data_IF_006607006638
#
_entry.id   IF_006607006638
#
_cell.length_a   1.000
_cell.length_b   1.000
_cell.length_c   1.000
_cell.angle_alpha   90.00
_cell.angle_beta   90.00
_cell.angle_gamma   90.00
#
_symmetry.space_group_name_H-M   'P 1'
#
loop_
_entity.id
_entity.type
_entity.pdbx_description
1 polymer ?
#
# COMPACT_ATOMS: atom_id res chain seq x y z
N UNK A 1 25.14 26.14 3.36
CA UNK A 1 24.40 25.63 1.91
C UNK A 1 23.72 24.63 1.87
N UNK A 2 22.16 25.13 2.04
CA UNK A 2 20.72 23.72 1.82
C UNK A 2 20.60 23.17 2.96
N UNK A 3 19.68 23.69 3.63
CA UNK A 3 18.29 23.08 4.71
C UNK A 3 18.01 21.95 3.83
N UNK A 4 18.11 20.75 4.32
CA UNK A 4 16.79 19.57 3.99
C UNK A 4 16.46 19.25 5.03
N UNK A 5 15.12 20.19 6.00
CA UNK A 5 14.09 19.80 6.12
C UNK A 5 14.24 18.91 6.67
N UNK A 6 13.45 18.42 8.15
CA UNK A 6 12.87 17.80 8.77
C UNK A 6 11.56 17.45 8.70
N UNK A 7 11.08 16.14 8.07
CA UNK A 7 9.40 15.53 7.56
C UNK A 7 9.96 13.87 7.62
N UNK A 8 9.11 13.06 8.52
CA UNK A 8 8.33 13.48 8.85
C UNK A 8 8.41 12.47 10.53
N UNK A 9 8.35 12.72 11.87
CA UNK A 9 8.16 11.90 12.67
C UNK A 9 6.09 12.17 12.95
N UNK A 10 5.91 11.69 11.71
CA UNK A 10 4.31 11.81 12.17
C UNK A 10 3.96 10.51 12.67
N UNK A 11 3.90 10.44 13.93
CA UNK A 11 3.50 9.53 14.69
C UNK A 11 2.54 9.25 14.03
N UNK A 12 2.84 7.28 14.08
CA UNK A 12 1.89 6.24 13.25
C UNK A 12 0.67 6.13 13.75
N UNK A 13 -0.59 7.49 13.64
CA UNK A 13 -1.99 7.22 13.94
C UNK A 13 -2.90 7.22 12.71
N UNK A 14 -2.48 5.62 12.32
CA UNK A 14 -3.05 5.14 11.22
C UNK A 14 -4.20 4.51 11.80
N UNK A 15 -5.32 5.20 11.25
CA UNK A 15 -6.92 5.11 11.63
C UNK A 15 -7.76 4.29 10.57
N UNK A 16 -8.08 3.16 10.80
CA UNK A 16 -8.95 1.72 9.73
C UNK A 16 -9.99 2.69 10.15
N UNK A 17 -10.46 3.64 10.61
CA UNK A 17 -11.58 4.33 10.30
C UNK A 17 -11.80 5.43 9.20
N UNK A 18 -10.88 6.06 8.64
CA UNK A 18 -10.75 6.66 7.68
C UNK A 18 -10.97 6.04 6.23
N UNK A 19 -10.63 5.06 6.39
CA UNK A 19 -11.33 4.09 5.42
C UNK A 19 -12.61 3.99 4.83
N UNK A 20 -13.34 3.93 6.04
CA UNK A 20 -15.02 3.57 5.68
C UNK A 20 -15.54 4.60 4.79
N UNK A 21 -14.69 6.02 4.81
CA UNK A 21 -15.70 6.88 4.17
C UNK A 21 -14.82 7.11 2.93
N UNK A 22 -13.84 6.39 2.83
CA UNK A 22 -12.97 6.72 1.12
C UNK A 22 -13.40 5.66 0.22
N UNK A 23 -13.69 6.48 -1.38
CA UNK A 23 -14.04 5.51 -2.12
C UNK A 23 -12.95 4.64 -2.79
N UNK A 24 -12.84 3.37 -2.31
CA UNK A 24 -12.11 2.06 -2.86
C UNK A 24 -12.73 1.62 -3.84
N UNK A 25 -11.77 1.38 -4.89
CA UNK A 25 -12.34 0.66 -6.13
C UNK A 25 -12.61 -0.84 -5.68
N UNK A 26 -13.69 -1.90 -6.25
CA UNK A 26 -13.53 -3.21 -6.28
C UNK A 26 -12.65 -3.55 -6.37
N UNK A 27 -11.10 -3.69 -6.99
CA UNK A 27 -9.96 -3.65 -7.38
C UNK A 27 -8.90 -3.69 -5.87
N UNK A 28 -9.00 -2.84 -5.37
CA UNK A 28 -8.32 -2.37 -4.20
C UNK A 28 -8.95 -3.08 -3.49
N UNK A 29 -10.32 -3.70 -2.90
CA UNK A 29 -10.95 -4.13 -1.86
C UNK A 29 -10.86 -5.68 -1.95
N UNK A 30 -10.52 -5.96 -2.90
CA UNK A 30 -10.21 -7.28 -3.59
C UNK A 30 -9.00 -7.68 -3.02
N UNK A 31 -7.86 -6.63 -3.18
CA UNK A 31 -6.49 -6.93 -2.75
C UNK A 31 -6.32 -6.64 -1.21
N UNK A 32 -6.91 -5.63 -0.97
CA UNK A 32 -6.83 -5.32 1.11
C UNK A 32 -7.50 -6.46 1.45
N UNK A 33 -8.51 -7.71 0.89
CA UNK A 33 -9.44 -8.30 2.00
C UNK A 33 -8.61 -9.73 1.62
N UNK A 34 -7.80 -9.96 0.67
CA UNK A 34 -6.90 -10.59 0.21
C UNK A 34 -5.44 -10.58 1.19
N UNK A 35 -5.15 -9.57 1.52
CA UNK A 35 -3.86 -9.65 2.28
C UNK A 35 -4.21 -9.54 3.97
N UNK A 36 -5.51 -9.06 4.03
CA UNK A 36 -5.89 -9.08 5.34
C UNK A 36 -6.44 -10.77 5.83
N UNK A 37 -6.62 -11.54 4.80
CA UNK A 37 -6.90 -12.86 5.01
C UNK A 37 -5.86 -14.14 5.06
N UNK A 38 -4.51 -13.34 5.21
CA UNK A 38 -2.97 -14.13 5.38
C UNK A 38 -2.39 -14.13 4.01
N UNK A 39 -2.37 -13.33 2.94
CA UNK A 39 -1.84 -13.38 2.19
C UNK A 39 0.15 -14.01 2.23
N UNK A 40 0.22 -15.07 1.56
CA UNK A 40 1.46 -15.21 1.53
C UNK A 40 2.36 -14.83 0.30
N UNK A 41 3.64 -14.26 0.46
CA UNK A 41 4.12 -13.62 -0.07
C UNK A 41 4.52 -12.00 0.17
N UNK A 42 5.45 -11.41 -1.26
CA UNK A 42 5.64 -10.14 -1.37
C UNK A 42 4.77 -9.91 -2.29
N UNK A 43 3.61 -8.01 -1.71
CA UNK A 43 3.10 -8.07 -2.69
C UNK A 43 3.73 -6.63 -3.44
N UNK A 44 3.54 -7.47 -5.07
CA UNK A 44 4.45 -6.54 -5.82
C UNK A 44 3.14 -5.75 -6.74
N UNK A 45 3.27 -4.75 -8.01
CA UNK A 45 2.28 -4.62 -8.97
C UNK A 45 2.25 -5.82 -9.78
N UNK A 46 2.96 -6.58 -10.22
CA UNK A 46 2.78 -7.34 -11.35
C UNK A 46 2.05 -8.60 -10.56
N UNK A 47 2.37 -9.00 -9.07
CA UNK A 47 1.30 -9.61 -8.45
C UNK A 47 -0.37 -8.91 -8.42
N UNK A 48 -0.22 -8.12 -8.42
CA UNK A 48 -1.53 -7.40 -8.16
C UNK A 48 -2.00 -7.01 -9.31
N UNK A 49 -1.74 -6.88 -10.41
CA UNK A 49 -2.20 -6.99 -11.58
C UNK A 49 -2.61 -8.79 -12.35
N UNK A 50 -2.02 -9.56 -11.74
CA UNK A 50 -2.48 -11.31 -12.04
C UNK A 50 -3.96 -11.10 -11.47
N UNK A 51 -3.80 -11.24 -9.99
CA UNK A 51 -4.81 -11.51 -8.96
C UNK A 51 -5.94 -10.49 -9.43
N UNK A 52 -5.91 -8.96 -9.31
CA UNK A 52 -6.75 -8.29 -10.10
C UNK A 52 -7.52 -7.99 -11.65
N UNK A 53 -6.51 -8.98 -12.53
CA UNK A 53 -6.73 -9.04 -13.60
C UNK A 53 -6.88 -7.69 -14.47
N UNK A 54 -5.71 -7.33 -13.94
CA UNK A 54 -5.76 -5.61 -14.45
C UNK A 54 -4.09 -5.50 -15.46
N UNK A 55 -3.51 -4.38 -15.95
CA UNK A 55 -2.64 -4.27 -16.64
C UNK A 55 -1.52 -3.41 -15.00
N UNK A 56 -0.18 -4.10 -15.41
CA UNK A 56 0.87 -3.56 -14.26
C UNK A 56 0.88 -1.90 -13.65
N UNK A 57 0.73 -1.54 -14.91
CA UNK A 57 0.32 0.14 -14.95
C UNK A 57 -1.00 0.47 -13.91
N UNK A 58 -2.34 -0.31 -14.31
CA UNK A 58 -3.43 0.05 -13.37
C UNK A 58 -3.18 -0.33 -12.08
N UNK A 59 -2.22 -1.52 -11.87
CA UNK A 59 -1.85 -1.91 -10.91
C UNK A 59 -1.46 -0.87 -9.76
N UNK A 60 0.00 -0.53 -10.44
CA UNK A 60 0.67 0.20 -10.05
C UNK A 60 0.18 1.58 -8.93
N UNK A 61 -1.13 2.23 -10.32
CA UNK A 61 -1.98 3.52 -9.76
C UNK A 61 -3.05 2.87 -8.69
N UNK A 62 -3.71 1.78 -8.57
CA UNK A 62 -4.43 1.30 -7.48
C UNK A 62 -3.52 1.26 -6.08
N UNK A 63 -2.34 0.94 -6.52
CA UNK A 63 -1.42 0.37 -5.16
C UNK A 63 -1.08 2.17 -4.72
N UNK A 64 -0.52 2.54 -5.70
CA UNK A 64 0.35 4.11 -5.29
C UNK A 64 -1.16 4.85 -4.80
N UNK A 65 -2.20 4.67 -5.17
CA UNK A 65 -3.35 5.41 -4.67
C UNK A 65 -3.43 5.07 -3.03
N UNK A 66 -3.14 3.73 -2.79
CA UNK A 66 -3.28 2.96 -0.91
C UNK A 66 -2.33 3.29 -0.14
N UNK A 67 -0.69 3.46 -0.97
CA UNK A 67 -0.02 4.58 -0.47
C UNK A 67 0.22 5.95 -0.55
N UNK A 68 -0.82 7.01 -0.94
CA UNK A 68 -0.85 7.91 -0.42
C UNK A 68 -1.77 8.32 0.68
N UNK A 69 -2.76 6.99 1.34
CA UNK A 69 -3.95 7.15 1.80
C UNK A 69 -2.80 6.41 2.91
N UNK A 70 -1.94 6.14 3.11
CA UNK A 70 -1.02 5.07 4.41
C UNK A 70 -1.87 4.09 4.56
N UNK A 71 -2.76 3.49 3.81
CA UNK A 71 -2.79 1.85 3.69
C UNK A 71 -2.03 1.19 3.09
N UNK A 72 -1.14 1.53 3.05
CA UNK A 72 -0.21 0.31 2.38
C UNK A 72 1.60 1.13 2.17
N UNK A 73 2.52 0.39 3.08
CA UNK A 73 3.46 0.78 3.03
C UNK A 73 4.44 0.38 1.57
N UNK A 74 5.30 1.13 1.28
CA UNK A 74 6.72 0.62 -0.02
C UNK A 74 7.69 0.33 1.29
N UNK A 75 7.58 -1.25 0.74
CA UNK A 75 9.31 -1.88 2.12
C UNK A 75 10.11 -1.62 0.95
N UNK A 76 11.60 -1.09 1.86
CA UNK A 76 12.44 -0.97 1.20
C UNK A 76 13.36 -2.21 1.52
N UNK A 77 13.06 -2.55 -0.05
CA UNK A 77 13.95 -4.15 0.24
C UNK A 77 15.24 -3.56 -1.25
N UNK A 78 16.58 -3.82 -0.73
CA UNK A 78 17.36 -3.50 -1.25
C UNK A 78 17.87 -4.19 -2.60
N UNK A 79 17.14 -4.76 -3.59
CA UNK A 79 17.11 -4.84 -4.79
C UNK A 79 15.99 -4.14 -5.94
N UNK A 80 16.19 -4.85 -6.77
CA UNK A 80 15.22 -4.05 -8.15
C UNK A 80 13.71 -3.90 -8.10
N UNK A 81 13.13 -5.51 -7.22
CA UNK A 81 12.17 -5.51 -6.61
C UNK A 81 11.18 -4.59 -5.38
N UNK A 82 10.62 -3.88 -6.10
CA UNK A 82 9.67 -2.84 -4.85
C UNK A 82 8.68 -3.89 -4.33
N UNK A 83 8.35 -3.82 -3.12
CA UNK A 83 7.58 -4.73 -2.43
C UNK A 83 6.39 -3.56 -1.47
N UNK A 84 5.20 -3.75 -1.12
CA UNK A 84 4.44 -3.10 -0.34
C UNK A 84 3.29 -4.37 0.80
N UNK A 85 3.13 -3.88 1.95
CA UNK A 85 2.42 -4.19 2.74
C UNK A 85 1.53 -3.24 3.67
N UNK A 86 0.41 -4.06 3.76
CA UNK A 86 -0.68 -3.27 4.93
C UNK A 86 -0.11 -2.69 5.79
N UNK A 87 -0.14 -1.31 6.61
CA UNK A 87 0.45 -0.78 7.39
C UNK A 87 -1.01 -1.59 8.83
N UNK A 88 -0.05 -2.05 9.79
CA UNK A 88 -0.64 -2.07 10.81
C UNK A 88 -0.34 -1.10 11.75
N UNK A 89 -1.41 -0.51 12.93
CA UNK A 89 -1.40 -0.14 14.19
C UNK A 89 0.01 -0.98 14.79
N UNK A 90 1.04 -0.96 15.07
CA UNK A 90 1.93 -1.43 16.21
C UNK A 90 0.88 -1.18 17.40
N UNK A 91 0.13 -2.68 18.02
CA UNK A 91 -0.37 -2.68 19.84
C UNK A 91 0.40 -2.10 20.55
#
# INVERSE_FOLDING_TARGET
MARYIHRHEDRLNFRWDNLAGQSINDRQRLMLNRLLDGFDGKLTSSKWAELAKTSPDTALRDINDLVSRDILIREAAGGRSTSYRLVFPEV
#
